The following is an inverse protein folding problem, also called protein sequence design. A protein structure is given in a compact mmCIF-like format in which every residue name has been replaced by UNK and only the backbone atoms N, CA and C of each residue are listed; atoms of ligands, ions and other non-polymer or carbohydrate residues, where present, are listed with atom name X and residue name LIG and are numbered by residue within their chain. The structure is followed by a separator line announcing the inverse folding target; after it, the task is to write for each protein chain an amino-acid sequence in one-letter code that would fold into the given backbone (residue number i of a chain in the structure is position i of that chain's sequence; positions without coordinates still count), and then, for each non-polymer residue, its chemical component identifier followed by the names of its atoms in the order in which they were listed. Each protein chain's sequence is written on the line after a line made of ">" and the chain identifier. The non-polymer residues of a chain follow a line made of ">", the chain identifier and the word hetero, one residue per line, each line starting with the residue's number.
data_IF_729259554561
#
_entry.id   IF_729259554561
#
_cell.length_a   1.000
_cell.length_b   1.000
_cell.length_c   1.000
_cell.angle_alpha   90.00
_cell.angle_beta   90.00
_cell.angle_gamma   90.00
#
_symmetry.space_group_name_H-M   'P 1'
#
loop_
_entity.id
_entity.type
_entity.pdbx_description
1 polymer ?
#
# COMPACT_ATOMS: atom_id res chain seq x y z
N UNK A 1 15.84 6.45 10.30
CA UNK A 1 15.23 5.64 9.13
C UNK A 1 14.23 4.52 9.93
N UNK A 2 13.14 4.76 10.42
CA UNK A 2 12.14 4.23 10.54
C UNK A 2 11.04 3.79 9.81
N UNK A 3 11.26 4.37 8.84
CA UNK A 3 9.69 4.22 7.67
C UNK A 3 9.61 2.73 6.85
N UNK A 4 8.63 2.41 5.97
CA UNK A 4 8.34 1.93 5.25
C UNK A 4 8.95 1.98 4.10
N UNK A 5 10.13 1.64 3.42
CA UNK A 5 10.65 1.43 2.31
C UNK A 5 10.29 1.11 1.16
N UNK A 6 10.22 1.48 0.62
CA UNK A 6 10.13 1.13 -1.06
C UNK A 6 11.16 1.47 -2.19
N UNK A 7 11.66 -0.11 -3.07
CA UNK A 7 12.08 0.44 -4.39
C UNK A 7 11.56 1.65 -5.03
N UNK A 8 12.33 2.14 -6.53
CA UNK A 8 12.03 2.93 -7.53
C UNK A 8 12.67 2.94 -8.04
N UNK A 9 12.59 2.71 -9.40
CA UNK A 9 12.71 2.35 -10.96
C UNK A 9 12.29 3.67 -11.82
N UNK A 10 12.98 4.23 -12.46
CA UNK A 10 13.03 5.35 -12.91
C UNK A 10 13.14 4.79 -14.18
N UNK A 11 12.14 5.09 -15.44
CA UNK A 11 12.50 4.20 -16.59
C UNK A 11 12.74 5.57 -17.64
N UNK A 12 14.06 5.65 -18.24
CA UNK A 12 13.83 6.43 -19.34
C UNK A 12 12.62 7.01 -20.15
N UNK A 13 13.36 8.15 -20.80
CA UNK A 13 11.67 8.93 -21.45
C UNK A 13 11.40 7.90 -22.57
N UNK A 14 12.56 7.54 -23.32
CA UNK A 14 11.75 6.47 -24.58
C UNK A 14 11.78 5.15 -23.83
N UNK A 15 11.73 4.92 -23.05
CA UNK A 15 11.78 3.03 -22.09
C UNK A 15 10.47 3.03 -22.10
N UNK A 16 10.25 1.66 -22.33
CA UNK A 16 9.10 0.65 -22.14
C UNK A 16 9.46 0.30 -20.84
N UNK A 17 7.77 -0.39 -20.20
CA UNK A 17 8.35 -1.60 -19.17
C UNK A 17 9.06 -2.82 -19.56
N UNK A 18 10.17 -2.98 -18.85
CA UNK A 18 10.55 -4.15 -18.85
C UNK A 18 9.62 -5.42 -18.60
N UNK A 19 9.76 -6.66 -19.34
CA UNK A 19 8.45 -7.81 -18.76
C UNK A 19 8.54 -7.95 -17.28
N UNK A 20 7.42 -8.27 -17.29
CA UNK A 20 6.66 -8.68 -15.94
C UNK A 20 7.82 -9.43 -15.22
N UNK A 21 8.74 -10.69 -15.66
CA UNK A 21 9.49 -11.71 -14.94
C UNK A 21 10.91 -10.68 -14.65
N UNK A 22 11.25 -9.70 -15.43
CA UNK A 22 12.28 -8.84 -14.75
C UNK A 22 12.37 -7.92 -14.13
N UNK A 23 10.64 -7.14 -13.69
CA UNK A 23 10.12 -6.34 -12.58
C UNK A 23 10.28 -7.05 -11.35
N UNK A 24 9.19 -8.38 -11.11
CA UNK A 24 8.99 -9.39 -10.42
C UNK A 24 10.22 -9.68 -9.80
N UNK A 25 11.47 -9.86 -10.68
CA UNK A 25 12.40 -10.62 -10.07
C UNK A 25 13.71 -9.07 -9.30
N UNK A 26 13.66 -8.26 -10.33
CA UNK A 26 14.46 -6.94 -9.67
C UNK A 26 13.20 -6.83 -7.97
N UNK A 27 12.64 -6.32 -8.19
CA UNK A 27 11.54 -6.19 -6.97
C UNK A 27 11.66 -7.51 -5.64
N UNK A 28 11.90 -8.57 -5.88
CA UNK A 28 12.15 -9.94 -5.02
C UNK A 28 13.50 -9.97 -4.77
N UNK A 29 14.37 -9.44 -5.28
CA UNK A 29 15.86 -9.02 -5.22
C UNK A 29 16.19 -7.69 -4.16
N UNK A 30 15.70 -6.80 -4.60
CA UNK A 30 15.59 -5.60 -3.69
C UNK A 30 15.14 -6.04 -2.02
N UNK A 31 14.35 -6.36 -2.10
CA UNK A 31 13.89 -7.69 -0.36
C UNK A 31 13.07 -6.25 0.28
N UNK A 32 12.03 -5.38 -0.48
CA UNK A 32 11.36 -4.20 0.32
C UNK A 32 10.24 -4.65 -0.11
N UNK A 33 9.27 -4.10 0.74
CA UNK A 33 7.68 -4.20 1.06
C UNK A 33 6.84 -3.86 -1.20
N UNK A 34 7.36 -3.23 -1.36
CA UNK A 34 6.83 -2.99 -3.04
C UNK A 34 8.39 -1.87 -3.74
N UNK A 35 8.41 -2.36 -4.84
CA UNK A 35 9.34 -1.49 -6.03
C UNK A 35 7.94 -0.94 -6.76
N UNK A 36 8.18 0.20 -6.86
CA UNK A 36 7.30 0.99 -7.99
C UNK A 36 8.29 1.30 -9.45
N UNK A 37 7.92 1.03 -10.34
CA UNK A 37 8.26 1.33 -11.90
C UNK A 37 7.61 2.22 -11.97
N UNK A 38 7.97 2.90 -12.86
CA UNK A 38 7.53 4.53 -12.70
C UNK A 38 8.04 4.75 -14.50
N UNK A 39 6.93 5.64 -14.92
CA UNK A 39 7.52 5.49 -16.94
C UNK A 39 6.49 6.60 -16.77
N UNK A 40 7.35 8.35 -17.46
CA UNK A 40 6.50 9.19 -17.46
C UNK A 40 6.09 9.37 -19.01
N UNK A 41 4.84 9.57 -19.03
CA UNK A 41 3.99 10.02 -20.03
C UNK A 41 3.85 11.30 -21.24
N UNK A 42 4.39 11.96 -19.54
CA UNK A 42 4.15 13.12 -20.51
C UNK A 42 4.63 14.61 -19.40
N UNK A 43 4.50 16.01 -19.69
CA UNK A 43 5.02 16.42 -18.85
C UNK A 43 4.58 16.86 -16.98
N UNK A 44 3.35 15.87 -17.23
CA UNK A 44 2.52 16.20 -16.08
C UNK A 44 1.44 14.92 -15.70
N UNK A 45 2.06 13.50 -16.61
CA UNK A 45 1.31 12.58 -16.44
C UNK A 45 2.55 11.47 -16.33
N UNK A 46 2.10 10.74 -15.65
CA UNK A 46 2.82 9.27 -15.03
C UNK A 46 2.66 8.12 -15.44
N UNK A 47 2.75 6.76 -15.21
CA UNK A 47 2.18 5.73 -15.01
C UNK A 47 3.53 4.59 -14.08
N UNK A 48 2.71 4.45 -12.89
CA UNK A 48 3.07 3.52 -12.15
C UNK A 48 2.86 1.96 -12.19
N UNK A 49 3.74 1.07 -11.82
CA UNK A 49 3.30 -0.24 -11.42
C UNK A 49 3.87 -0.29 -9.96
N UNK A 50 3.49 -1.70 -9.26
CA UNK A 50 3.73 -1.51 -8.44
C UNK A 50 3.87 -3.43 -8.27
N UNK A 51 5.23 -3.76 -7.63
CA UNK A 51 5.41 -4.90 -7.41
C UNK A 51 6.09 -5.43 -6.28
N UNK A 52 5.63 -6.44 -5.40
CA UNK A 52 5.99 -7.31 -4.37
C UNK A 52 6.95 -8.25 -4.50
N UNK A 53 7.80 -8.96 -3.61
CA UNK A 53 8.50 -9.60 -4.12
C UNK A 53 7.78 -10.96 -4.54
N UNK A 54 6.32 -11.04 -4.22
CA UNK A 54 5.60 -12.01 -4.73
C UNK A 54 4.71 -12.13 -6.25
N UNK A 55 4.33 -11.00 -6.18
CA UNK A 55 3.68 -10.31 -7.26
C UNK A 55 3.24 -9.08 -7.56
N UNK A 56 2.34 -9.12 -8.71
CA UNK A 56 2.26 -6.95 -8.99
C UNK A 56 0.68 -7.05 -8.28
N UNK A 57 1.16 -5.77 -7.42
CA UNK A 57 -0.42 -4.98 -6.78
C UNK A 57 -0.93 -3.63 -7.64
N UNK A 58 -2.22 -3.93 -7.29
CA UNK A 58 -2.65 -2.34 -7.78
C UNK A 58 -2.55 -1.13 -7.71
N UNK A 59 -2.37 -1.36 -6.35
CA UNK A 59 -1.94 0.32 -6.19
C UNK A 59 -1.02 0.28 -4.58
N UNK A 60 -0.23 1.10 -4.43
CA UNK A 60 0.94 1.28 -3.28
C UNK A 60 1.13 2.66 -2.62
N UNK A 61 0.69 3.21 -1.51
CA UNK A 61 0.44 4.62 -1.28
C UNK A 61 2.03 5.32 -0.90
N UNK A 62 2.62 4.71 -0.37
CA UNK A 62 4.30 5.07 0.44
C UNK A 62 5.32 4.58 -0.94
N UNK A 63 4.73 3.83 -1.70
CA UNK A 63 5.51 3.78 -3.08
C UNK A 63 5.34 4.60 -3.88
N UNK A 64 4.04 4.83 -3.69
CA UNK A 64 3.69 6.26 -4.94
C UNK A 64 4.43 7.74 -4.12
N UNK A 65 4.30 7.89 -3.01
CA UNK A 65 5.12 8.97 -2.83
C UNK A 65 6.68 8.87 -2.62
N UNK A 66 7.33 7.71 -2.33
CA UNK A 66 8.44 7.35 -2.33
C UNK A 66 9.14 7.75 -4.21
N UNK A 67 8.40 7.24 -4.91
CA UNK A 67 8.68 7.48 -6.41
C UNK A 67 8.48 9.06 -7.07
N UNK A 68 7.39 9.84 -6.27
CA UNK A 68 7.63 11.34 -6.59
C UNK A 68 8.11 12.11 -5.66
N UNK A 69 8.88 11.51 -4.73
CA UNK A 69 9.58 12.11 -3.63
C UNK A 69 11.04 12.06 -4.19
N UNK A 70 11.49 10.96 -5.28
CA UNK A 70 12.72 10.29 -5.79
C UNK A 70 12.66 11.92 -6.96
N UNK A 71 11.77 11.66 -7.77
CA UNK A 71 11.36 12.56 -9.19
C UNK A 71 12.14 13.87 -8.82
N UNK A 72 10.91 14.76 -7.41
CA UNK A 72 11.03 15.52 -7.30
C UNK A 72 12.58 15.79 -6.25
N UNK A 73 13.39 15.35 -5.88
CA UNK A 73 14.58 15.38 -5.19
C UNK A 73 15.69 15.58 -6.60
N UNK A 74 15.90 14.56 -7.47
CA UNK A 74 16.71 14.76 -8.49
C UNK A 74 16.27 15.99 -9.81
N UNK A 75 15.55 16.28 -9.29
CA UNK A 75 15.02 17.86 -9.84
C UNK A 75 14.26 17.59 -11.49
N UNK A 76 13.95 16.25 -11.40
CA UNK A 76 12.72 16.13 -12.89
C UNK A 76 11.61 16.64 -12.96
N UNK A 77 10.75 17.25 -11.22
CA UNK A 77 9.82 17.65 -11.22
C UNK A 77 9.86 19.15 -10.27
N UNK A 78 9.11 19.82 -10.79
CA UNK A 78 8.67 21.66 -10.47
C UNK A 78 7.20 21.46 -9.08
N UNK A 79 7.25 22.42 -8.18
CA UNK A 79 6.14 22.33 -7.42
C UNK A 79 4.81 22.22 -8.30
N UNK A 80 3.79 21.48 -8.15
CA UNK A 80 2.68 21.25 -8.93
C UNK A 80 1.75 19.97 -9.10
N UNK A 81 0.93 19.88 -9.70
CA UNK A 81 0.30 18.67 -9.08
C UNK A 81 0.30 17.50 -10.66
N UNK A 82 0.86 16.41 -10.55
CA UNK A 82 0.75 15.47 -11.33
C UNK A 82 -0.18 14.51 -11.25
N UNK A 83 -0.47 13.96 -12.48
CA UNK A 83 -1.39 12.61 -12.25
C UNK A 83 -0.63 11.38 -12.40
N UNK A 84 -1.16 10.62 -12.12
CA UNK A 84 -0.48 8.76 -12.21
C UNK A 84 -1.51 7.86 -12.42
N UNK A 85 -1.30 7.17 -13.71
CA UNK A 85 -1.88 6.02 -13.78
C UNK A 85 -1.56 4.64 -13.51
N UNK A 86 -2.81 4.07 -12.52
CA UNK A 86 -2.36 2.58 -11.78
C UNK A 86 -3.06 1.78 -12.03
N UNK A 87 -2.97 0.36 -11.74
CA UNK A 87 -4.02 -0.53 -12.19
C UNK A 87 -5.55 -0.30 -11.27
N UNK A 88 -5.13 0.50 -10.00
CA UNK A 88 -6.35 0.90 -9.01
C UNK A 88 -6.67 2.25 -9.67
N UNK A 89 -6.34 2.68 -11.37
CA UNK A 89 -6.93 3.87 -11.62
C UNK A 89 -6.09 5.45 -11.36
N UNK A 90 -6.53 6.25 -11.41
CA UNK A 90 -5.85 7.60 -11.66
C UNK A 90 -5.62 8.07 -10.44
N UNK A 91 -4.55 8.67 -10.03
CA UNK A 91 -4.12 9.35 -8.71
C UNK A 91 -3.99 10.59 -9.02
N UNK A 92 -3.98 11.23 -8.31
CA UNK A 92 -3.62 13.12 -8.03
C UNK A 92 -2.65 13.15 -7.23
N UNK A 93 -0.87 13.91 -7.70
CA UNK A 93 -0.11 13.75 -6.86
C UNK A 93 0.19 15.64 -6.74
N UNK A 94 0.07 15.66 -5.52
CA UNK A 94 0.58 17.42 -5.28
C UNK A 94 2.26 16.90 -4.79
N UNK A 95 2.77 17.88 -5.48
CA UNK A 95 4.46 17.50 -5.24
C UNK A 95 4.36 19.69 -4.64
N UNK A 96 5.33 19.84 -3.65
CA UNK A 96 6.02 20.92 -3.02
C UNK A 96 6.98 20.74 -3.05
N UNK A 97 7.92 22.00 -2.24
CA UNK A 97 9.16 21.79 -2.12
C UNK A 97 9.87 21.18 -1.54
N UNK A 98 8.68 20.76 -0.05
CA UNK A 98 9.33 19.93 0.88
C UNK A 98 8.62 19.04 1.18
N UNK A 99 7.40 18.47 0.37
CA UNK A 99 6.58 16.96 0.72
C UNK A 99 6.04 17.28 -0.64
N UNK A 100 5.50 15.68 -0.72
CA UNK A 100 4.50 15.33 -1.84
C UNK A 100 3.14 14.28 -0.94
N UNK A 101 2.16 15.31 -1.71
CA UNK A 101 1.35 14.71 -1.02
C UNK A 101 0.11 13.72 -2.46
N UNK A 102 -0.37 12.19 -1.85
CA UNK A 102 -1.16 11.95 -2.42
C UNK A 102 -2.94 12.06 -1.89
N UNK A 103 -3.79 12.39 -3.08
CA UNK A 103 -4.99 11.94 -2.94
C UNK A 103 -5.48 10.47 -2.85
N UNK A 104 -6.25 10.12 -1.62
CA UNK A 104 -6.74 8.68 -1.73
C UNK A 104 -8.43 9.09 -1.94
N UNK A 105 -8.75 7.76 -2.21
CA UNK A 105 -10.30 7.83 -2.33
C UNK A 105 -11.49 7.94 -0.98
N UNK A 106 -12.35 8.41 -0.92
CA UNK A 106 -13.16 8.15 -0.11
C UNK A 106 -13.20 7.02 0.39
N UNK A 107 -13.06 6.80 2.25
CA UNK A 107 -13.52 5.22 2.56
C UNK A 107 -14.85 5.01 2.46
N UNK A 108 -14.74 3.82 1.98
CA UNK A 108 -15.92 3.10 1.82
C UNK A 108 -16.03 2.09 2.80
N UNK A 109 -16.69 2.27 3.92
CA UNK A 109 -17.11 1.22 4.80
C UNK A 109 -17.65 -0.10 4.32
N UNK A 110 -17.23 -0.87 4.71
CA UNK A 110 -17.92 -2.29 4.29
C UNK A 110 -18.49 -3.39 5.23
N UNK A 111 -18.67 -4.46 5.22
CA UNK A 111 -19.18 -5.57 5.86
C UNK A 111 -18.69 -5.38 7.78
N UNK A 112 -19.18 -5.53 8.49
CA UNK A 112 -18.74 -5.85 9.99
C UNK A 112 -18.84 -7.38 9.78
N UNK A 113 -17.66 -7.55 10.80
CA UNK A 113 -17.78 -9.11 11.62
C UNK A 113 -18.56 -9.63 12.57
N UNK A 114 -18.90 -10.55 12.47
CA UNK A 114 -19.51 -11.31 13.51
C UNK A 114 -18.90 -11.76 14.74
N UNK A 115 -18.88 -11.98 15.72
CA UNK A 115 -18.24 -12.11 16.76
C UNK A 115 -17.50 -13.73 16.78
N UNK A 116 -18.04 -14.63 15.85
CA UNK A 116 -16.86 -15.80 15.62
C UNK A 116 -15.82 -15.56 14.58
N UNK A 117 -16.42 -14.86 13.58
CA UNK A 117 -15.17 -14.35 12.76
C UNK A 117 -14.22 -13.60 13.45
N UNK A 118 -14.72 -12.73 14.39
CA UNK A 118 -13.74 -11.06 14.67
C UNK A 118 -12.88 -12.58 15.65
N UNK A 119 -13.40 -13.61 16.39
CA UNK A 119 -12.65 -14.88 17.02
C UNK A 119 -11.24 -15.04 16.24
N UNK A 120 -11.55 -15.80 15.10
CA UNK A 120 -10.90 -15.78 13.75
C UNK A 120 -9.47 -15.09 13.53
N UNK A 121 -10.48 -13.49 13.61
CA UNK A 121 -9.49 -12.55 13.23
C UNK A 121 -8.63 -11.81 14.30
N UNK A 122 -8.72 -12.14 15.30
CA UNK A 122 -7.71 -11.93 16.26
C UNK A 122 -6.79 -13.13 16.56
N UNK A 123 -7.65 -14.17 16.91
CA UNK A 123 -6.57 -15.54 16.70
C UNK A 123 -5.29 -15.23 15.64
N UNK A 124 -5.48 -15.01 14.81
CA UNK A 124 -4.57 -14.92 13.39
C UNK A 124 -3.41 -13.95 14.14
N UNK A 125 -3.98 -12.94 14.87
CA UNK A 125 -2.79 -11.75 15.57
C UNK A 125 -2.42 -12.22 17.34
N UNK A 126 -2.69 -13.47 17.48
CA UNK A 126 -2.33 -14.33 19.33
C UNK A 126 -2.95 -13.14 19.92
N UNK A 127 -4.42 -12.36 19.34
CA UNK A 127 -5.14 -11.86 20.07
C UNK A 127 -6.44 -12.70 20.69
N UNK A 128 -6.84 -12.15 21.49
CA UNK A 128 -8.94 -12.59 21.75
C UNK A 128 -9.65 -11.25 21.90
N UNK A 129 -11.10 -11.91 21.60
CA UNK A 129 -11.83 -10.65 21.80
C UNK A 129 -12.23 -10.14 23.25
N UNK A 130 -11.00 -10.29 23.98
CA UNK A 130 -10.79 -9.56 25.60
C UNK A 130 -10.08 -8.10 25.03
N UNK A 131 -9.40 -8.33 23.87
CA UNK A 131 -8.93 -7.43 23.47
C UNK A 131 -9.77 -5.98 22.63
N UNK A 132 -10.75 -6.48 21.86
CA UNK A 132 -11.63 -5.78 21.12
C UNK A 132 -12.19 -4.95 22.09
N UNK A 133 -12.53 -3.61 21.33
CA UNK A 133 -12.75 -2.26 22.35
C UNK A 133 -14.71 -2.56 22.35
N UNK A 134 -15.36 -2.67 23.61
CA UNK A 134 -16.73 -2.74 23.82
C UNK A 134 -17.29 -2.21 22.74
N UNK A 135 -17.17 -1.05 22.01
CA UNK A 135 -17.74 0.03 21.37
C UNK A 135 -17.25 -0.40 20.08
N UNK A 136 -16.88 -0.85 19.39
CA UNK A 136 -16.05 -1.18 18.20
C UNK A 136 -15.90 -2.73 17.55
N UNK A 137 -15.94 -3.07 16.39
CA UNK A 137 -15.99 -4.56 15.87
C UNK A 137 -15.37 -4.48 14.69
N UNK A 138 -14.38 -5.60 14.11
CA UNK A 138 -13.95 -5.46 12.97
C UNK A 138 -14.96 -5.19 11.85
N UNK A 139 -14.37 -4.14 10.80
CA UNK A 139 -15.06 -4.16 9.48
C UNK A 139 -14.24 -3.88 8.80
N UNK A 140 -14.48 -4.25 7.23
CA UNK A 140 -13.87 -3.84 5.82
C UNK A 140 -14.38 -2.41 5.95
N UNK A 141 -12.68 -1.59 5.13
CA UNK A 141 -13.12 -0.45 4.85
C UNK A 141 -12.04 -0.15 3.44
N UNK A 142 -12.25 0.34 2.39
CA UNK A 142 -11.87 0.59 1.08
C UNK A 142 -11.31 1.99 1.37
N UNK A 143 -10.06 2.73 1.13
CA UNK A 143 -9.63 3.79 0.55
C UNK A 143 -8.77 3.41 -1.25
N UNK A 144 -9.02 2.82 -1.78
CA UNK A 144 -8.52 1.92 -3.36
C UNK A 144 -8.35 0.49 -2.97
N UNK A 145 -8.07 0.01 -1.80
CA UNK A 145 -7.50 -1.52 -1.68
C UNK A 145 -8.83 -1.91 -0.21
N UNK A 146 -8.87 -2.81 -0.44
CA UNK A 146 -10.19 -3.08 1.11
C UNK A 146 -9.18 -3.72 2.07
N UNK A 147 -9.11 -3.29 3.13
CA UNK A 147 -8.71 -3.68 4.48
C UNK A 147 -9.41 -4.10 5.53
N UNK A 148 -9.35 -5.08 6.19
CA UNK A 148 -10.14 -5.38 7.14
C UNK A 148 -9.25 -4.40 8.76
N UNK A 149 -10.17 -3.56 9.41
CA UNK A 149 -9.86 -2.72 10.45
C UNK A 149 -10.15 -3.65 11.79
N UNK A 150 -9.15 -4.27 12.79
CA UNK A 150 -9.16 -4.95 13.36
C UNK A 150 -9.07 -3.80 14.93
N UNK A 151 -9.70 -3.49 15.66
CA UNK A 151 -9.43 -2.44 16.26
C UNK A 151 -8.97 -2.95 17.59
N UNK A 152 -8.38 -2.56 18.59
CA UNK A 152 -7.61 -3.08 19.55
C UNK A 152 -7.95 -2.33 20.71
N UNK A 153 -8.42 -2.48 21.85
CA UNK A 153 -8.58 -1.88 23.30
C UNK A 153 -7.29 -1.50 23.73
N UNK A 154 -6.09 -1.29 23.70
CA UNK A 154 -5.16 -1.03 24.72
C UNK A 154 -3.64 -0.90 23.86
N UNK A 155 -2.92 -0.03 23.84
CA UNK A 155 -1.26 -0.05 22.81
C UNK A 155 -0.69 -1.59 23.45
N UNK A 156 -1.12 -1.76 24.49
CA UNK A 156 0.13 -2.89 25.04
C UNK A 156 -0.42 -4.39 24.39
N UNK A 157 -1.90 -4.61 24.10
CA UNK A 157 -2.44 -5.75 23.24
C UNK A 157 -1.79 -5.68 21.87
N UNK A 158 -2.12 -4.03 20.74
CA UNK A 158 -1.33 -3.58 19.77
C UNK A 158 0.07 -4.34 19.66
N UNK A 159 1.13 -3.60 20.62
CA UNK A 159 2.54 -3.98 20.64
C UNK A 159 2.54 -5.60 21.09
N UNK A 160 2.03 -6.71 21.94
CA UNK A 160 1.94 -7.90 22.03
C UNK A 160 1.58 -8.46 20.41
N UNK A 161 0.61 -8.29 19.57
CA UNK A 161 -0.02 -8.29 18.35
C UNK A 161 1.01 -9.05 17.82
N UNK A 162 1.00 -10.34 17.21
CA UNK A 162 1.93 -11.41 16.43
C UNK A 162 1.13 -12.41 15.74
N UNK A 163 1.52 -11.95 13.95
CA UNK A 163 1.01 -12.36 13.03
C UNK A 163 1.28 -13.76 12.97
N UNK A 164 0.33 -14.61 12.52
CA UNK A 164 0.31 -15.77 12.09
C UNK A 164 0.11 -16.04 10.60
N UNK A 165 1.10 -15.80 9.65
CA UNK A 165 1.19 -15.50 8.09
C UNK A 165 0.16 -16.81 7.40
N UNK A 166 0.38 -17.87 7.63
CA UNK A 166 -0.97 -18.96 7.65
C UNK A 166 -2.20 -18.35 7.58
N UNK A 167 -2.36 -17.97 8.43
CA UNK A 167 -4.04 -17.58 8.94
C UNK A 167 -4.55 -16.74 8.55
N UNK A 168 -3.32 -15.61 8.36
CA UNK A 168 -3.47 -13.91 7.65
C UNK A 168 -4.49 -14.42 6.40
N UNK A 169 -2.83 -15.30 5.94
CA UNK A 169 -3.49 -15.24 4.11
C UNK A 169 -4.66 -16.49 3.77
N UNK A 170 -5.13 -17.38 4.74
CA UNK A 170 -6.46 -17.92 4.81
C UNK A 170 -7.78 -17.00 4.79
N UNK A 171 -7.65 -16.30 5.75
CA UNK A 171 -8.70 -15.37 6.13
C UNK A 171 -8.87 -14.29 4.73
N UNK A 172 -7.53 -13.56 4.52
CA UNK A 172 -7.60 -12.81 3.65
C UNK A 172 -8.11 -13.42 2.01
N UNK A 173 -7.81 -14.57 2.05
CA UNK A 173 -8.69 -15.70 0.78
C UNK A 173 -10.66 -15.69 0.87
N UNK A 174 -10.72 -15.81 2.06
CA UNK A 174 -11.70 -15.85 2.64
C UNK A 174 -12.80 -14.63 2.65
N UNK A 175 -12.16 -13.67 3.00
CA UNK A 175 -12.87 -12.20 3.53
C UNK A 175 -12.52 -11.24 2.06
#
# INVERSE_FOLDING_TARGET
>A
FSGNQAGVALLGRDEDYPDDGFMQTLAAELKHSETAFVKRLGPESFRLRYFTPEGEVDLCGHATIAAFTVLREEGNLAPGTYGASTLAGELSIEVSRTAVWMDMAPPVEGRTFSEEEARELYAAYGLSLDDMPADMVPRAVSTGLCDILLPVSTREALEAAVQNEAAVTELSRRY
#
